data_IF_740576096014
#
_entry.id   IF_740576096014
#
_cell.length_a   1.000
_cell.length_b   1.000
_cell.length_c   1.000
_cell.angle_alpha   90.00
_cell.angle_beta   90.00
_cell.angle_gamma   90.00
#
_symmetry.space_group_name_H-M   'P 1'
#
loop_
_entity.id
_entity.type
_entity.pdbx_description
1 polymer ?
#
# COMPACT_ATOMS: atom_id res chain seq x y z
N UNK A 1 -7.15 32.80 36.10
CA UNK A 1 -7.23 31.93 34.74
C UNK A 1 -6.03 30.58 35.35
N UNK A 2 -6.37 29.55 35.70
CA UNK A 2 -5.59 28.64 35.98
C UNK A 2 -5.26 27.90 34.59
N UNK A 3 -4.12 27.81 33.89
CA UNK A 3 -3.70 26.69 32.79
C UNK A 3 -3.28 25.73 33.34
N UNK A 4 -3.91 24.57 32.63
CA UNK A 4 -3.58 23.34 33.14
C UNK A 4 -2.36 23.33 32.83
N UNK A 5 -1.89 22.75 34.34
CA UNK A 5 -0.22 22.11 34.36
C UNK A 5 0.37 21.18 33.53
N UNK A 6 1.76 21.15 33.26
CA UNK A 6 2.59 20.66 32.36
C UNK A 6 2.24 19.03 32.37
N UNK A 7 1.90 18.94 33.57
CA UNK A 7 1.98 17.49 33.75
C UNK A 7 0.35 16.84 33.81
N UNK A 8 -0.27 17.53 33.44
CA UNK A 8 -1.86 17.02 32.70
C UNK A 8 -1.38 15.41 32.28
N UNK A 9 -2.28 14.90 32.37
CA UNK A 9 -3.08 13.52 31.98
C UNK A 9 -3.19 13.15 30.26
N UNK A 10 -3.78 14.55 30.04
CA UNK A 10 -3.82 14.36 27.94
C UNK A 10 -1.96 14.89 27.93
N UNK A 11 -1.32 15.74 28.14
CA UNK A 11 0.10 15.88 28.26
C UNK A 11 0.86 15.14 27.76
N UNK A 12 0.85 14.00 28.97
CA UNK A 12 1.70 12.64 28.53
C UNK A 12 1.10 11.90 28.20
N UNK A 13 0.06 11.41 27.57
CA UNK A 13 -0.46 10.99 26.64
C UNK A 13 -0.10 11.25 25.54
N UNK A 14 0.03 12.14 25.21
CA UNK A 14 0.95 13.19 23.85
C UNK A 14 2.18 12.18 23.57
N UNK A 15 2.71 12.03 24.82
CA UNK A 15 4.53 12.15 24.89
C UNK A 15 4.56 10.82 24.78
N UNK A 16 4.01 9.26 24.48
CA UNK A 16 4.19 8.41 24.50
C UNK A 16 4.78 8.20 23.13
N UNK A 17 5.92 8.35 23.12
CA UNK A 17 6.99 7.47 21.62
C UNK A 17 6.68 6.14 21.89
N UNK A 18 5.29 5.20 21.42
CA UNK A 18 5.01 4.26 20.93
C UNK A 18 5.74 3.74 19.72
N UNK A 19 6.96 2.90 20.06
CA UNK A 19 7.37 2.24 18.64
C UNK A 19 6.29 1.19 18.02
N UNK A 20 6.36 1.70 16.89
CA UNK A 20 4.97 1.70 16.09
C UNK A 20 4.32 2.72 15.65
N UNK A 21 4.75 3.93 15.80
CA UNK A 21 3.76 5.51 15.19
C UNK A 21 4.23 5.23 13.58
N UNK A 22 3.25 5.14 13.15
CA UNK A 22 3.01 5.02 11.74
C UNK A 22 3.85 6.00 10.98
N UNK A 23 4.51 5.91 9.84
CA UNK A 23 5.47 7.09 9.42
C UNK A 23 4.26 7.55 8.37
N UNK A 24 4.19 9.61 9.66
CA UNK A 24 3.24 10.53 9.16
C UNK A 24 3.91 11.23 7.68
N UNK A 25 3.47 10.86 6.92
CA UNK A 25 3.55 11.58 5.38
C UNK A 25 3.25 10.54 4.21
N UNK A 26 3.32 10.90 3.26
CA UNK A 26 3.30 10.31 1.52
C UNK A 26 4.11 8.80 1.88
N UNK A 27 3.74 7.56 1.49
CA UNK A 27 4.93 6.83 0.68
C UNK A 27 6.14 7.41 -0.06
N UNK A 28 7.44 7.48 0.63
CA UNK A 28 8.24 8.26 -0.57
C UNK A 28 7.99 6.99 -2.13
N UNK A 29 7.75 6.03 -2.25
CA UNK A 29 7.55 5.11 -3.52
C UNK A 29 6.57 5.73 -4.12
N UNK A 30 6.75 5.89 -5.46
CA UNK A 30 5.95 6.39 -6.80
C UNK A 30 5.30 5.65 -7.05
N UNK A 31 3.94 5.35 -7.47
CA UNK A 31 3.28 4.78 -7.75
C UNK A 31 3.81 3.94 -9.51
N UNK A 32 4.54 4.59 -10.11
CA UNK A 32 5.45 4.15 -11.21
C UNK A 32 6.30 3.11 -10.82
N UNK A 33 7.04 3.35 -9.60
CA UNK A 33 7.97 2.44 -9.25
C UNK A 33 7.43 1.09 -8.41
N UNK A 34 6.53 0.91 -7.86
CA UNK A 34 5.73 -0.06 -7.27
C UNK A 34 5.22 -1.18 -8.85
N UNK A 35 4.60 -0.03 -9.78
CA UNK A 35 3.95 -0.28 -11.18
C UNK A 35 5.65 -1.02 -11.74
N UNK A 36 6.44 -0.83 -11.91
CA UNK A 36 7.80 -0.81 -12.93
C UNK A 36 8.32 -2.69 -12.08
N UNK A 37 8.31 -2.67 -10.17
CA UNK A 37 8.33 -3.91 -9.77
C UNK A 37 7.74 -4.74 -9.97
N UNK A 38 6.20 -4.50 -9.72
CA UNK A 38 5.65 -5.57 -10.16
C UNK A 38 5.13 -6.38 -11.43
N UNK A 39 5.95 -5.17 -12.26
CA UNK A 39 5.97 -5.45 -14.16
C UNK A 39 7.33 -6.66 -14.40
N UNK A 40 8.30 -6.31 -13.50
CA UNK A 40 9.69 -6.77 -13.51
C UNK A 40 9.12 -8.14 -12.57
N UNK A 41 8.42 -8.19 -11.70
CA UNK A 41 7.88 -9.63 -10.53
C UNK A 41 7.16 -10.70 -11.91
N UNK A 42 6.33 -10.18 -12.62
CA UNK A 42 5.42 -10.88 -13.54
C UNK A 42 6.04 -11.22 -14.75
N UNK A 43 7.28 -10.42 -14.80
CA UNK A 43 8.07 -10.86 -16.32
C UNK A 43 7.62 -10.23 -17.68
N UNK A 44 7.16 -8.91 -17.28
CA UNK A 44 6.22 -8.36 -18.08
C UNK A 44 7.21 -7.10 -18.92
N UNK A 45 7.22 -7.40 -19.95
CA UNK A 45 7.88 -5.87 -20.19
C UNK A 45 7.00 -4.83 -20.77
N UNK A 46 7.04 -3.71 -20.83
CA UNK A 46 6.51 -2.56 -21.79
C UNK A 46 5.97 -2.96 -23.13
N UNK A 47 7.39 -3.40 -23.99
CA UNK A 47 7.45 -3.75 -25.33
C UNK A 47 6.05 -5.01 -25.10
N UNK A 48 5.87 -6.10 -24.47
CA UNK A 48 5.02 -6.29 -24.69
C UNK A 48 3.61 -6.18 -24.74
N UNK A 49 3.44 -4.94 -24.36
CA UNK A 49 2.06 -4.37 -24.18
C UNK A 49 1.37 -4.33 -25.58
N UNK A 50 2.13 -4.48 -26.64
CA UNK A 50 1.66 -4.64 -27.84
C UNK A 50 1.19 -5.97 -27.99
N UNK A 51 1.38 -6.67 -27.45
CA UNK A 51 1.26 -8.51 -27.39
C UNK A 51 0.17 -8.66 -26.55
N UNK A 52 -1.07 -8.42 -27.11
CA UNK A 52 -2.16 -8.03 -26.07
C UNK A 52 -2.70 -9.88 -25.14
N UNK A 53 -1.98 -10.99 -25.72
CA UNK A 53 -2.36 -12.43 -25.76
C UNK A 53 -1.73 -12.28 -24.62
N UNK A 54 0.10 -11.92 -24.61
CA UNK A 54 0.29 -12.06 -23.31
C UNK A 54 0.53 -11.28 -22.40
N UNK A 55 -0.06 -10.38 -22.52
CA UNK A 55 -0.46 -9.26 -21.63
C UNK A 55 -1.45 -10.29 -20.82
N UNK A 56 -3.05 -10.42 -21.46
CA UNK A 56 -3.90 -10.98 -20.86
C UNK A 56 -3.61 -11.74 -19.39
N UNK A 57 -1.89 -13.06 -20.63
CA UNK A 57 -1.71 -14.26 -19.30
C UNK A 57 -1.61 -13.63 -18.52
N UNK A 58 -0.47 -12.46 -18.22
CA UNK A 58 -0.03 -11.84 -17.27
C UNK A 58 -0.38 -11.60 -16.01
N UNK A 59 -2.08 -11.07 -16.25
CA UNK A 59 -2.82 -10.08 -15.22
C UNK A 59 -4.03 -11.41 -14.84
N UNK A 60 -3.96 -12.38 -15.74
CA UNK A 60 -5.32 -12.76 -14.76
C UNK A 60 -5.39 -13.91 -13.91
N UNK A 61 -3.83 -14.05 -13.53
CA UNK A 61 -2.65 -14.10 -12.22
C UNK A 61 -3.46 -14.09 -10.83
N UNK A 62 -4.00 -12.72 -10.84
CA UNK A 62 -4.68 -11.91 -9.51
C UNK A 62 -6.29 -12.15 -9.00
N UNK A 63 -7.06 -13.18 -9.58
CA UNK A 63 -8.64 -13.68 -9.17
C UNK A 63 -8.25 -15.09 -8.80
N UNK A 64 -8.69 -15.26 -6.43
CA UNK A 64 -8.32 -16.26 -6.29
C UNK A 64 -10.19 -16.60 -6.19
N UNK A 65 -10.72 -15.99 -6.96
CA UNK A 65 -12.16 -16.42 -5.99
C UNK A 65 -13.49 -15.48 -7.53
N UNK A 66 -13.74 -16.91 -8.20
CA UNK A 66 -15.16 -17.08 -8.77
C UNK A 66 -15.61 -18.48 -8.86
N UNK A 67 -16.01 -19.08 -7.27
CA UNK A 67 -16.90 -19.88 -7.12
C UNK A 67 -18.28 -19.15 -7.48
N UNK A 68 -18.76 -19.55 -8.66
CA UNK A 68 -20.00 -18.90 -8.98
C UNK A 68 -20.91 -19.38 -7.35
N UNK A 69 -21.46 -18.35 -6.68
CA UNK A 69 -22.73 -19.41 -5.64
C UNK A 69 -24.17 -19.69 -6.65
N UNK A 70 -24.33 -20.56 -6.39
CA UNK A 70 -25.45 -21.46 -6.89
C UNK A 70 -26.40 -21.16 -6.17
N UNK A 71 -27.49 -19.61 -6.40
CA UNK A 71 -28.40 -19.84 -5.99
C UNK A 71 -29.56 -20.25 -6.57
#
# INVERSE_FOLDING_TARGET
>A
MLRADSDSVCKVGFNFDVAGKRPKGRPKQPWMDTLHTDLRAAGIHPDHAHDRTKWRQGIRRADPTTKPDKR
#
